data_IF_699297016521
#
_entry.id   IF_699297016521
#
_cell.length_a   1.000
_cell.length_b   1.000
_cell.length_c   1.000
_cell.angle_alpha   90.00
_cell.angle_beta   90.00
_cell.angle_gamma   90.00
#
_symmetry.space_group_name_H-M   'P 1'
#
loop_
_entity.id
_entity.type
_entity.pdbx_description
1 polymer ?
#
# COMPACT_ATOMS: atom_id res chain seq x y z
N UNK A 1 35.65 2.96 14.13
CA UNK A 1 34.85 3.62 14.91
C UNK A 1 33.38 3.04 14.43
N UNK A 2 32.88 2.38 15.36
CA UNK A 2 31.26 1.94 15.47
C UNK A 2 31.17 3.34 15.35
N UNK A 3 30.18 3.89 14.99
CA UNK A 3 28.84 5.17 15.06
C UNK A 3 27.62 3.56 15.54
N UNK A 4 27.72 3.74 17.09
CA UNK A 4 26.57 2.75 17.91
C UNK A 4 25.87 3.80 17.73
N UNK A 5 25.07 3.33 17.37
CA UNK A 5 23.40 4.00 17.13
C UNK A 5 23.31 3.99 18.60
N UNK A 6 23.79 5.38 19.51
CA UNK A 6 23.56 5.65 20.99
C UNK A 6 22.00 5.45 20.95
N UNK A 7 21.64 4.86 22.60
CA UNK A 7 20.22 4.57 22.72
C UNK A 7 19.05 5.60 23.24
N UNK A 8 19.89 7.15 22.55
CA UNK A 8 19.71 8.27 22.74
C UNK A 8 19.26 9.29 21.53
N UNK A 9 18.76 8.48 20.26
CA UNK A 9 18.04 8.81 19.22
C UNK A 9 16.53 8.87 19.77
N UNK A 10 16.07 9.24 20.51
CA UNK A 10 14.46 9.33 20.69
C UNK A 10 14.16 9.80 19.20
N UNK A 11 13.47 9.38 18.41
CA UNK A 11 13.48 8.93 17.10
C UNK A 11 12.29 9.38 16.87
N UNK A 12 11.72 10.95 18.17
CA UNK A 12 11.20 11.91 17.49
C UNK A 12 11.13 12.83 16.41
N UNK A 13 11.30 12.02 15.52
CA UNK A 13 12.18 13.06 14.28
C UNK A 13 10.73 13.51 13.41
N UNK A 14 10.02 14.41 14.18
CA UNK A 14 9.04 15.15 13.54
C UNK A 14 8.71 15.37 12.08
N UNK A 15 8.25 14.78 11.18
CA UNK A 15 7.91 15.20 9.59
C UNK A 15 8.89 14.55 8.52
N UNK A 16 9.42 13.80 9.39
CA UNK A 16 10.50 13.11 8.79
C UNK A 16 10.16 11.50 8.32
N UNK A 17 10.67 11.22 6.96
CA UNK A 17 10.13 9.92 6.63
C UNK A 17 10.34 8.32 7.35
N UNK A 18 11.24 8.46 8.08
CA UNK A 18 11.75 7.74 9.37
C UNK A 18 11.09 7.73 10.40
N UNK A 19 10.05 8.84 10.87
CA UNK A 19 9.36 8.79 11.98
C UNK A 19 8.11 7.67 12.32
N UNK A 20 8.74 7.13 13.53
CA UNK A 20 8.65 6.01 14.06
C UNK A 20 6.63 5.92 15.07
N UNK A 21 6.94 7.38 15.61
CA UNK A 21 5.83 7.76 16.79
C UNK A 21 4.25 7.70 16.22
N UNK A 22 4.13 7.87 15.13
CA UNK A 22 2.73 7.88 14.59
C UNK A 22 2.40 6.23 14.04
N UNK A 23 3.25 5.33 14.64
CA UNK A 23 3.07 3.93 14.10
C UNK A 23 3.07 3.10 15.74
N UNK A 24 1.73 2.33 15.65
CA UNK A 24 1.96 1.16 16.89
C UNK A 24 2.16 -0.56 16.52
N UNK A 25 2.72 -0.85 16.82
CA UNK A 25 2.89 -2.35 16.52
C UNK A 25 1.80 -3.55 15.83
N UNK A 26 1.29 -4.00 15.11
CA UNK A 26 -0.09 -4.44 14.20
C UNK A 26 -0.54 -5.77 15.16
N UNK A 27 0.77 -6.61 16.17
CA UNK A 27 -0.02 -7.55 16.95
C UNK A 27 -0.38 -7.08 18.45
N UNK A 28 0.18 -6.14 18.99
CA UNK A 28 0.28 -5.61 19.98
C UNK A 28 -0.63 -4.61 20.90
N UNK A 29 -0.82 -3.94 19.51
CA UNK A 29 -1.36 -2.33 19.79
C UNK A 29 -0.80 -0.91 20.19
N UNK A 30 0.90 -1.65 20.70
CA UNK A 30 1.65 -0.58 21.61
C UNK A 30 2.22 0.21 20.79
N UNK A 31 2.57 1.40 20.74
CA UNK A 31 3.43 1.89 21.00
C UNK A 31 4.88 1.73 20.85
N UNK A 32 5.51 2.10 19.35
CA UNK A 32 7.27 1.52 19.78
C UNK A 32 8.05 2.99 20.58
N UNK A 33 9.07 1.68 21.34
CA UNK A 33 9.59 2.66 22.53
C UNK A 33 10.93 2.78 22.12
N UNK A 34 11.90 2.08 21.06
CA UNK A 34 13.18 2.65 20.62
C UNK A 34 13.04 1.66 18.78
N UNK A 35 14.13 2.46 18.16
CA UNK A 35 14.30 1.79 16.43
C UNK A 35 14.52 0.20 16.71
N UNK A 36 15.15 -0.40 17.90
CA UNK A 36 15.33 -1.86 18.22
C UNK A 36 13.86 -2.72 18.07
N UNK A 37 13.12 -2.02 18.85
CA UNK A 37 11.83 -2.54 19.14
C UNK A 37 11.28 -2.35 18.11
N UNK A 38 11.23 -1.37 17.07
CA UNK A 38 10.56 -0.95 15.93
C UNK A 38 10.81 -1.75 14.57
N UNK A 39 12.24 -2.22 14.38
CA UNK A 39 12.94 -3.28 13.24
C UNK A 39 12.83 -4.51 13.87
N UNK A 40 12.51 -5.03 15.10
CA UNK A 40 13.14 -6.24 15.96
C UNK A 40 14.17 -6.96 15.37
N UNK A 41 13.12 -8.47 14.98
CA UNK A 41 14.13 -9.24 14.67
C UNK A 41 13.62 -10.39 13.19
N UNK A 42 13.10 -9.37 12.41
CA UNK A 42 12.25 -10.14 11.21
C UNK A 42 12.84 -9.88 9.81
N UNK A 43 12.99 -10.68 9.51
CA UNK A 43 14.14 -11.51 8.38
C UNK A 43 12.95 -12.34 7.46
N UNK A 44 12.83 -11.19 6.19
CA UNK A 44 12.26 -11.41 5.16
C UNK A 44 13.12 -11.40 3.88
N UNK A 45 12.88 -12.20 2.55
CA UNK A 45 12.77 -12.29 1.76
C UNK A 45 12.50 -11.64 0.41
N UNK A 46 12.82 -10.52 -0.10
CA UNK A 46 12.31 -9.69 -0.67
C UNK A 46 13.20 -9.33 -2.40
N UNK A 47 12.90 -9.67 -3.46
CA UNK A 47 13.55 -9.46 -4.69
C UNK A 47 14.93 -10.44 -4.97
N UNK A 48 15.12 -11.57 -4.02
CA UNK A 48 15.95 -12.34 -3.68
C UNK A 48 16.97 -11.74 -2.68
N UNK A 49 16.40 -11.07 -1.69
CA UNK A 49 17.46 -10.11 -0.86
C UNK A 49 17.24 -10.76 0.42
N UNK A 50 17.85 -11.19 1.23
CA UNK A 50 16.94 -11.59 2.37
C UNK A 50 18.26 -10.72 3.40
N UNK A 51 16.61 -9.75 4.30
CA UNK A 51 17.19 -8.53 4.74
C UNK A 51 16.46 -8.59 6.18
N UNK A 52 16.76 -7.72 7.08
CA UNK A 52 15.67 -6.88 8.16
C UNK A 52 14.66 -6.13 7.88
N UNK A 53 13.62 -6.66 8.18
CA UNK A 53 12.45 -5.70 8.14
C UNK A 53 12.23 -5.08 9.66
N UNK A 54 10.57 -3.98 9.24
CA UNK A 54 10.47 -3.70 10.62
C UNK A 54 9.48 -5.10 11.21
N UNK A 55 8.89 -4.51 12.65
CA UNK A 55 7.39 -5.13 12.67
C UNK A 55 6.40 -4.61 11.93
N UNK A 56 5.45 -5.33 11.50
CA UNK A 56 4.18 -4.79 10.91
C UNK A 56 3.49 -3.40 11.63
N UNK A 57 3.26 -2.57 11.59
CA UNK A 57 2.41 -1.74 12.27
C UNK A 57 1.32 -1.04 11.71
N UNK A 58 0.45 -0.62 12.57
CA UNK A 58 -0.62 0.50 11.72
C UNK A 58 -0.25 1.76 12.48
N UNK A 59 -0.94 2.88 11.52
CA UNK A 59 -0.76 4.24 11.51
C UNK A 59 -1.75 4.68 12.11
N UNK A 60 -2.00 4.73 13.29
CA UNK A 60 -2.99 4.82 14.57
C UNK A 60 -2.95 6.25 14.07
N UNK A 61 -2.02 7.13 14.30
CA UNK A 61 -2.39 8.71 14.13
C UNK A 61 -3.17 9.05 13.24
N UNK A 62 -2.84 8.99 11.71
CA UNK A 62 -3.73 8.78 10.47
C UNK A 62 -5.82 8.01 10.65
N UNK A 63 -5.29 7.15 11.30
CA UNK A 63 -6.83 6.52 11.25
C UNK A 63 -7.65 7.42 12.26
N UNK A 64 -7.05 7.23 13.56
CA UNK A 64 -7.81 8.54 14.38
C UNK A 64 -8.23 9.59 13.99
N UNK A 65 -7.43 10.10 13.46
CA UNK A 65 -7.86 11.94 13.14
C UNK A 65 -9.01 11.75 11.67
N UNK A 66 -8.31 10.58 11.09
CA UNK A 66 -9.67 10.54 9.88
C UNK A 66 -11.08 10.08 10.41
N UNK A 67 -10.79 8.86 11.66
CA UNK A 67 -12.25 8.61 11.96
C UNK A 67 -12.93 9.17 13.02
N UNK A 68 -12.40 10.52 13.57
CA UNK A 68 -13.05 11.73 13.98
C UNK A 68 -13.63 12.40 12.97
N UNK A 69 -13.39 13.34 11.84
CA UNK A 69 -14.24 13.66 10.63
C UNK A 69 -15.02 12.63 10.16
N UNK A 70 -14.41 11.34 9.77
CA UNK A 70 -15.93 10.65 9.35
C UNK A 70 -16.93 10.25 10.67
N UNK A 71 -16.56 10.26 11.58
CA UNK A 71 -17.80 10.16 12.58
C UNK A 71 -18.52 11.37 12.70
N UNK A 72 -18.22 12.59 12.59
CA UNK A 72 -18.39 14.26 12.57
C UNK A 72 -19.34 14.18 11.25
N UNK A 73 -18.95 14.20 10.44
CA UNK A 73 -19.21 14.62 8.91
C UNK A 73 -20.17 13.36 8.40
N UNK A 74 -19.86 12.42 8.43
CA UNK A 74 -21.21 11.05 8.33
C UNK A 74 -21.78 10.85 8.88
N UNK A 75 -22.79 11.27 9.37
CA UNK A 75 -23.73 10.70 10.71
C UNK A 75 -25.13 10.11 9.54
N UNK A 76 -25.25 10.22 8.74
CA UNK A 76 -26.15 9.14 8.10
C UNK A 76 -25.46 7.70 7.18
N UNK A 77 -25.74 6.64 7.71
CA UNK A 77 -25.08 5.71 7.27
C UNK A 77 -25.31 5.26 5.62
N UNK A 78 -24.53 5.45 5.10
CA UNK A 78 -24.76 4.92 3.39
C UNK A 78 -25.55 3.46 3.27
N UNK A 79 -26.48 4.28 2.05
CA UNK A 79 -27.36 2.76 1.86
C UNK A 79 -27.16 2.00 1.64
N UNK A 80 -26.22 1.44 1.06
CA UNK A 80 -25.59 0.33 0.18
C UNK A 80 -24.76 -0.18 0.74
N UNK A 81 -24.85 -1.42 0.71
CA UNK A 81 -23.96 -2.65 1.43
C UNK A 81 -22.65 -2.58 0.25
N UNK A 82 -21.74 -4.05 0.94
CA UNK A 82 -21.08 -4.30 -0.08
C UNK A 82 -21.12 -5.16 -1.21
N UNK A 83 -22.49 -5.94 -0.88
CA UNK A 83 -22.83 -6.74 -2.10
C UNK A 83 -23.61 -5.87 -3.02
N UNK A 84 -23.90 -4.21 -2.80
CA UNK A 84 -24.78 -3.10 -3.80
C UNK A 84 -23.99 -2.66 -4.68
N UNK A 85 -22.30 -2.94 -4.30
CA UNK A 85 -21.20 -2.39 -4.82
C UNK A 85 -20.40 -3.50 -6.01
N UNK A 86 -19.66 -2.63 -7.07
CA UNK A 86 -18.79 -3.76 -7.82
C UNK A 86 -17.60 -3.12 -8.32
N UNK A 87 -16.29 -3.84 -7.92
CA UNK A 87 -14.90 -2.86 -8.96
C UNK A 87 -15.24 -3.29 -10.64
N UNK A 88 -15.22 -2.27 -11.20
CA UNK A 88 -14.45 -2.55 -12.45
C UNK A 88 -13.34 -2.27 -12.58
N UNK A 89 -11.77 -2.87 -13.11
CA UNK A 89 -10.92 -2.47 -13.39
C UNK A 89 -10.15 -3.15 -14.45
N UNK A 90 -8.91 -2.37 -14.93
CA UNK A 90 -8.16 -3.23 -16.23
C UNK A 90 -6.94 -3.86 -15.49
N UNK A 91 -6.72 -3.52 -14.34
CA UNK A 91 -5.46 -4.23 -13.26
C UNK A 91 -4.80 -3.60 -13.32
N UNK A 92 -4.56 -2.71 -14.09
CA UNK A 92 -3.59 -1.53 -14.48
C UNK A 92 -3.38 -0.66 -12.63
N UNK A 93 -4.29 -0.12 -11.97
CA UNK A 93 -4.30 0.42 -10.85
C UNK A 93 -2.92 0.23 -10.05
N UNK A 94 -2.56 0.95 -9.83
CA UNK A 94 -1.28 0.49 -8.77
C UNK A 94 -1.52 2.37 -7.56
N UNK A 95 -1.15 2.10 -6.63
CA UNK A 95 -1.17 3.30 -5.48
C UNK A 95 -2.53 3.15 -5.05
N UNK A 96 -3.01 4.48 -5.13
CA UNK A 96 -4.54 4.73 -3.55
C UNK A 96 -5.72 3.91 -4.59
N UNK A 97 -6.07 4.05 -5.80
CA UNK A 97 -6.58 3.01 -6.38
C UNK A 97 -6.70 1.77 -5.77
N UNK A 98 -5.65 0.81 -5.93
CA UNK A 98 -5.22 -0.19 -5.54
C UNK A 98 -5.49 -0.48 -4.19
N UNK A 99 -5.16 0.35 -3.25
CA UNK A 99 -5.38 0.32 -2.26
C UNK A 99 -7.03 0.14 -1.80
N UNK A 100 -7.67 1.24 -2.49
CA UNK A 100 -8.87 0.88 -2.55
C UNK A 100 -9.65 -0.48 -2.95
N UNK A 101 -8.91 -0.70 -3.81
CA UNK A 101 -9.87 -1.77 -4.63
C UNK A 101 -9.22 -3.32 -3.75
N UNK A 102 -8.39 -2.93 -3.06
CA UNK A 102 -7.81 -4.18 -2.40
C UNK A 102 -8.59 -4.33 -1.17
N UNK A 103 -8.78 -2.64 -0.71
CA UNK A 103 -9.99 -2.75 0.76
C UNK A 103 -11.24 -3.51 0.48
N UNK A 104 -11.73 -3.04 -0.69
CA UNK A 104 -12.91 -3.36 -1.03
C UNK A 104 -13.09 -4.96 -1.05
N UNK A 105 -12.60 -5.07 -1.56
CA UNK A 105 -12.19 -7.14 -2.06
C UNK A 105 -11.91 -8.15 -0.65
N UNK A 106 -10.95 -7.29 0.14
CA UNK A 106 -10.57 -7.88 1.50
C UNK A 106 -11.13 -7.81 2.74
N UNK A 107 -11.53 -6.52 2.87
CA UNK A 107 -12.20 -5.96 3.87
C UNK A 107 -13.67 -5.78 4.20
N UNK A 108 -14.52 -6.47 2.73
CA UNK A 108 -16.19 -6.15 2.72
C UNK A 108 -16.44 -7.02 1.28
N UNK A 109 -15.53 -7.69 1.11
CA UNK A 109 -15.86 -8.83 0.06
C UNK A 109 -16.43 -8.81 -1.51
N UNK A 110 -16.45 -6.84 -1.67
CA UNK A 110 -16.65 -6.47 -2.81
C UNK A 110 -16.17 -7.02 -4.22
N UNK A 111 -17.50 -7.40 -5.15
CA UNK A 111 -17.57 -8.41 -6.32
C UNK A 111 -16.03 -7.62 -6.80
N UNK A 112 -15.50 -8.19 -7.50
CA UNK A 112 -14.60 -7.43 -8.83
C UNK A 112 -14.35 -8.11 -10.11
N UNK A 113 -14.55 -7.27 -11.45
CA UNK A 113 -14.57 -7.65 -12.92
C UNK A 113 -13.44 -6.62 -12.67
N UNK A 114 -12.63 -7.55 -14.19
CA UNK A 114 -11.73 -7.43 -14.73
C UNK A 114 -11.94 -7.16 -16.46
N UNK A 115 -11.49 -6.16 -16.68
CA UNK A 115 -11.70 -5.91 -17.93
C UNK A 115 -10.34 -5.71 -19.48
N UNK A 116 -10.04 -6.84 -20.31
CA UNK A 116 -8.95 -6.86 -21.15
C UNK A 116 -7.93 -8.26 -20.80
N UNK A 117 -7.16 -7.40 -21.40
CA UNK A 117 -5.81 -8.34 -21.00
C UNK A 117 -5.79 -9.54 -22.20
N UNK A 118 -4.59 -10.79 -21.75
CA UNK A 118 -4.54 -11.77 -22.74
C UNK A 118 -6.01 -12.44 -22.98
N UNK A 119 -6.69 -12.80 -24.06
CA UNK A 119 -7.54 -13.47 -24.44
C UNK A 119 -7.10 -14.79 -24.17
N UNK A 120 -5.78 -15.53 -24.04
CA UNK A 120 -5.80 -17.10 -23.41
C UNK A 120 -5.52 -17.18 -22.63
N UNK A 121 -5.92 -16.03 -21.45
CA UNK A 121 -5.62 -16.22 -20.13
C UNK A 121 -6.79 -15.98 -19.96
N UNK A 122 -7.43 -17.24 -18.63
CA UNK A 122 -8.30 -16.64 -18.10
C UNK A 122 -8.80 -16.00 -16.92
N UNK A 123 -7.32 -16.06 -16.31
CA UNK A 123 -7.54 -14.97 -14.81
C UNK A 123 -6.45 -13.96 -15.30
N UNK A 124 -7.15 -12.71 -14.55
CA UNK A 124 -6.32 -11.35 -14.58
C UNK A 124 -6.77 -11.02 -13.28
N UNK A 125 -5.63 -10.03 -12.93
CA UNK A 125 -5.59 -9.18 -11.27
C UNK A 125 -6.06 -8.28 -11.85
N UNK A 126 -7.25 -7.67 -10.69
CA UNK A 126 -7.75 -6.77 -10.24
C UNK A 126 -6.76 -5.34 -9.69
N UNK A 127 -5.87 -5.84 -9.25
CA UNK A 127 -4.66 -4.87 -8.78
C UNK A 127 -3.27 -5.34 -9.03
N UNK A 128 -2.53 -4.42 -9.22
CA UNK A 128 -1.37 -3.88 -9.45
C UNK A 128 -0.46 -4.27 -8.61
N UNK A 129 -0.38 -3.14 -7.60
CA UNK A 129 0.48 -3.04 -6.30
C UNK A 129 -0.26 -1.52 -5.76
N UNK A 130 -0.34 -1.79 -4.31
CA UNK A 130 -0.96 -0.98 -3.95
C UNK A 130 -0.02 0.37 -3.05
N UNK A 131 1.36 0.25 -3.25
CA UNK A 131 2.55 1.34 -3.24
C UNK A 131 2.61 1.81 -2.02
N UNK A 132 2.28 1.62 -1.13
CA UNK A 132 2.16 1.50 0.66
C UNK A 132 2.39 2.70 0.68
N UNK A 133 3.69 3.24 0.89
CA UNK A 133 4.31 4.70 0.39
C UNK A 133 5.07 4.33 -0.11
N UNK A 134 5.36 5.55 -1.48
CA UNK A 134 6.30 5.70 -2.13
C UNK A 134 7.11 6.80 -2.04
N UNK A 135 8.43 6.75 -2.01
CA UNK A 135 9.13 7.93 -1.56
C UNK A 135 10.42 7.95 -2.80
N UNK A 136 10.99 8.69 -2.97
CA UNK A 136 12.06 9.16 -4.17
C UNK A 136 13.09 9.65 -3.12
N UNK A 137 14.54 9.10 -4.32
CA UNK A 137 15.72 9.25 -3.69
C UNK A 137 15.74 11.19 -2.74
N UNK A 138 15.05 11.70 -3.40
CA UNK A 138 15.47 13.08 -2.93
C UNK A 138 15.14 13.39 -1.83
N UNK A 139 13.83 12.89 -1.27
CA UNK A 139 13.12 13.03 -0.15
C UNK A 139 13.77 11.77 0.64
N UNK A 140 14.78 10.93 0.32
CA UNK A 140 15.48 9.90 1.07
C UNK A 140 16.96 11.06 1.86
N UNK A 141 17.60 11.75 0.73
CA UNK A 141 18.62 12.20 1.17
C UNK A 141 18.69 13.03 1.91
N UNK A 142 17.44 14.06 1.30
CA UNK A 142 16.70 15.10 2.74
C UNK A 142 16.61 14.41 3.91
N UNK A 143 15.59 13.98 4.24
CA UNK A 143 15.52 12.94 5.62
C UNK A 143 16.20 12.75 6.19
N UNK A 144 17.63 11.74 5.34
CA UNK A 144 18.86 11.68 6.06
C UNK A 144 20.03 12.79 6.64
N UNK A 145 19.61 13.82 5.90
CA UNK A 145 20.32 15.15 6.38
C UNK A 145 19.90 15.88 7.06
N UNK A 146 19.00 16.08 7.44
CA UNK A 146 18.05 16.32 8.63
C UNK A 146 18.59 16.06 9.83
N UNK A 147 18.97 14.33 9.36
CA UNK A 147 19.03 13.23 10.97
C UNK A 147 20.95 13.50 10.87
N UNK A 148 21.58 14.57 9.93
CA UNK A 148 23.07 14.17 10.10
C UNK A 148 23.95 13.33 9.07
N UNK A 149 22.75 12.42 8.64
CA UNK A 149 22.98 10.92 8.63
C UNK A 149 24.03 10.83 7.02
N UNK A 150 24.47 11.78 5.87
CA UNK A 150 24.80 12.12 4.66
C UNK A 150 26.55 11.36 4.48
N UNK A 151 26.74 11.16 5.44
CA UNK A 151 28.06 10.95 5.60
C UNK A 151 28.16 9.46 6.11
N UNK A 152 27.67 8.73 6.51
CA UNK A 152 27.70 7.36 6.45
C UNK A 152 27.76 6.75 6.16
N UNK A 153 28.70 5.56 5.59
CA UNK A 153 29.26 4.40 5.20
C UNK A 153 28.14 3.43 4.10
N UNK A 154 26.95 3.43 4.89
CA UNK A 154 26.13 2.87 3.95
C UNK A 154 25.23 3.92 3.38
N UNK A 155 25.26 5.10 3.03
CA UNK A 155 24.77 5.84 2.18
C UNK A 155 25.04 5.60 0.91
N UNK A 156 23.91 5.24 -0.28
CA UNK A 156 24.13 5.26 -1.24
C UNK A 156 24.51 6.50 -1.94
N UNK A 157 25.27 6.55 -2.72
CA UNK A 157 26.13 7.64 -3.51
C UNK A 157 24.75 8.20 -4.17
N UNK A 158 24.90 9.83 -4.36
CA UNK A 158 24.05 10.27 -5.25
C UNK A 158 24.01 10.06 -6.67
N UNK A 159 22.78 10.57 -7.53
CA UNK A 159 23.29 9.71 -9.04
C UNK A 159 24.28 11.28 -9.69
N UNK A 160 24.75 10.50 -10.58
CA UNK A 160 25.85 11.27 -11.34
C UNK A 160 25.58 12.25 -12.15
N UNK A 161 24.30 12.59 -12.32
CA UNK A 161 23.36 13.21 -13.24
C UNK A 161 22.33 14.68 -12.37
N UNK A 162 22.01 15.23 -12.14
CA UNK A 162 21.17 16.22 -11.75
C UNK A 162 20.22 16.02 -12.39
N UNK A 163 18.69 15.81 -11.57
CA UNK A 163 17.79 15.59 -12.18
C UNK A 163 17.25 14.49 -12.59
N UNK A 164 18.38 13.24 -12.37
CA UNK A 164 17.62 11.43 -12.09
C UNK A 164 16.89 11.76 -10.53
N UNK A 165 15.70 11.13 -10.69
CA UNK A 165 15.11 10.86 -9.37
C UNK A 165 14.26 9.04 -9.39
N UNK A 166 14.75 8.90 -8.83
CA UNK A 166 14.41 7.04 -8.44
C UNK A 166 13.38 6.80 -7.58
N UNK A 167 11.63 6.15 -7.82
CA UNK A 167 11.20 6.48 -6.63
C UNK A 167 10.84 4.55 -6.13
N UNK A 168 10.71 4.22 -5.17
CA UNK A 168 10.75 3.07 -4.16
C UNK A 168 9.52 3.11 -3.20
N UNK A 169 9.38 1.80 -3.26
CA UNK A 169 8.36 1.45 -1.90
C UNK A 169 9.32 1.45 -0.82
N UNK A 170 8.93 2.15 0.11
CA UNK A 170 9.31 1.90 1.12
C UNK A 170 8.39 1.24 2.56
N UNK A 171 7.27 1.37 2.05
CA UNK A 171 6.39 0.57 3.40
C UNK A 171 5.48 -0.53 2.04
N UNK A 172 5.11 -2.03 3.30
CA UNK A 172 4.56 -2.91 1.96
C UNK A 172 2.87 -2.79 2.39
N UNK A 173 2.24 -3.22 2.05
CA UNK A 173 0.81 -3.22 2.64
C UNK A 173 0.47 -4.85 2.65
N UNK A 174 0.18 -5.28 3.70
CA UNK A 174 -0.19 -6.56 4.07
C UNK A 174 -1.56 -6.86 3.91
N UNK A 175 -1.79 -8.06 3.62
CA UNK A 175 -3.32 -9.01 3.49
C UNK A 175 -3.75 -8.63 4.34
N UNK A 176 -5.30 -8.49 4.45
CA UNK A 176 -6.07 -8.53 6.01
C UNK A 176 -6.56 -10.28 6.36
N UNK A 177 -6.75 -11.15 5.44
CA UNK A 177 -7.15 -12.10 5.56
C UNK A 177 -5.92 -12.88 5.68
N UNK A 178 -4.70 -13.27 4.85
CA UNK A 178 -3.41 -13.69 5.04
C UNK A 178 -2.17 -12.83 5.08
N UNK A 179 -2.21 -12.32 6.87
CA UNK A 179 -1.72 -10.91 7.70
C UNK A 179 0.18 -12.15 7.27
N UNK A 180 0.30 -12.68 6.91
CA UNK A 180 1.68 -12.46 6.37
C UNK A 180 2.31 -12.37 4.42
N UNK A 181 1.38 -11.90 3.85
CA UNK A 181 1.24 -12.19 2.28
C UNK A 181 1.11 -9.75 1.69
N UNK A 182 2.15 -9.86 1.07
CA UNK A 182 2.27 -8.68 0.73
C UNK A 182 1.41 -8.50 -0.51
N UNK A 183 0.53 -7.50 -0.22
CA UNK A 183 -0.07 -7.16 -1.45
C UNK A 183 0.49 -6.27 -3.05
N UNK A 184 1.50 -5.43 -2.68
CA UNK A 184 2.56 -4.89 -3.56
C UNK A 184 2.74 -6.29 -4.67
N UNK A 185 2.64 -6.11 -5.91
CA UNK A 185 3.04 -7.23 -7.05
C UNK A 185 2.07 -8.62 -7.18
N UNK A 186 1.26 -8.79 -6.10
CA UNK A 186 1.14 -10.30 -5.77
C UNK A 186 -0.11 -10.38 -6.74
N UNK A 187 -0.27 -11.47 -7.24
CA UNK A 187 -1.35 -11.76 -8.34
C UNK A 187 -2.34 -12.16 -7.47
N UNK A 188 -3.63 -11.18 -8.00
CA UNK A 188 -4.61 -10.93 -7.27
C UNK A 188 -6.36 -11.41 -8.26
N UNK A 189 -6.57 -12.45 -8.19
CA UNK A 189 -7.61 -12.90 -9.25
C UNK A 189 -9.07 -12.19 -9.14
N UNK A 190 -9.32 -11.62 -9.70
CA UNK A 190 -10.61 -11.06 -10.09
C UNK A 190 -11.70 -12.21 -10.17
N UNK A 191 -12.72 -11.65 -9.81
CA UNK A 191 -14.30 -12.84 -9.46
C UNK A 191 -14.62 -12.95 -10.89
N UNK A 192 -14.59 -11.96 -11.67
CA UNK A 192 -15.19 -11.95 -13.32
C UNK A 192 -14.71 -11.18 -13.94
N UNK A 193 -14.55 -11.37 -15.14
CA UNK A 193 -13.63 -11.33 -16.40
C UNK A 193 -14.88 -10.89 -17.61
N UNK A 194 -14.67 -9.30 -18.19
CA UNK A 194 -15.00 -9.18 -19.31
C UNK A 194 -13.91 -8.69 -20.25
N UNK A 195 -14.32 -8.84 -21.59
CA UNK A 195 -13.58 -8.54 -22.51
C UNK A 195 -14.31 -7.14 -23.32
N UNK A 196 -13.30 -6.44 -24.08
CA UNK A 196 -13.29 -5.71 -24.94
C UNK A 196 -14.14 -5.83 -26.48
N UNK A 197 -15.36 -5.77 -26.86
CA UNK A 197 -15.93 -5.90 -28.35
C UNK A 197 -16.14 -4.24 -28.58
N UNK A 198 -16.65 -4.21 -29.94
CA UNK A 198 -16.68 -2.83 -31.01
C UNK A 198 -17.55 -2.28 -29.99
N UNK A 199 -18.51 -2.20 -29.40
CA UNK A 199 -19.42 -1.47 -28.33
C UNK A 199 -18.75 -0.95 -27.44
N UNK A 200 -18.36 -1.65 -26.56
CA UNK A 200 -18.06 -1.38 -25.47
C UNK A 200 -16.81 -0.66 -25.16
N UNK A 201 -15.76 -0.97 -26.02
CA UNK A 201 -14.77 -0.01 -26.15
C UNK A 201 -14.80 1.16 -26.51
N UNK A 202 -15.62 1.90 -27.51
CA UNK A 202 -16.23 2.99 -27.49
C UNK A 202 -17.25 3.78 -26.60
N UNK A 203 -18.09 3.06 -25.83
CA UNK A 203 -18.93 3.30 -25.33
C UNK A 203 -18.67 2.81 -23.89
N UNK A 204 -17.93 3.76 -22.77
CA UNK A 204 -17.87 2.81 -21.20
C UNK A 204 -18.76 2.61 -20.62
N UNK A 205 -19.65 2.80 -20.83
CA UNK A 205 -21.21 2.96 -20.17
C UNK A 205 -21.84 1.53 -20.40
N UNK A 206 -21.22 0.83 -21.46
CA UNK A 206 -21.69 -0.65 -21.70
C UNK A 206 -21.30 -1.52 -21.30
N UNK A 207 -20.02 -0.64 -20.62
CA UNK A 207 -18.95 -1.85 -19.84
C UNK A 207 -19.44 -1.78 -18.28
N UNK A 208 -19.74 -0.84 -18.07
CA UNK A 208 -20.31 -0.21 -16.70
C UNK A 208 -21.74 -1.40 -16.63
N UNK A 209 -22.63 -1.55 -17.59
CA UNK A 209 -23.80 -2.14 -17.63
C UNK A 209 -23.41 -3.89 -17.39
N UNK A 210 -22.33 -4.14 -18.12
CA UNK A 210 -22.15 -5.60 -18.03
C UNK A 210 -21.57 -5.75 -16.87
N UNK A 211 -20.66 -4.93 -16.10
CA UNK A 211 -20.23 -5.20 -14.65
C UNK A 211 -21.44 -5.43 -13.37
N UNK A 212 -22.20 -3.99 -13.57
CA UNK A 212 -22.95 -3.78 -12.76
C UNK A 212 -24.21 -4.94 -13.10
N UNK A 213 -24.23 -5.36 -13.87
CA UNK A 213 -25.24 -7.07 -13.89
C UNK A 213 -24.60 -8.26 -13.33
N UNK A 214 -23.28 -8.20 -13.21
CA UNK A 214 -22.66 -9.17 -12.55
C UNK A 214 -23.03 -9.19 -10.68
N UNK A 215 -23.37 -8.11 -10.28
CA UNK A 215 -23.73 -7.70 -8.43
C UNK A 215 -24.55 -8.67 -8.21
N UNK A 216 -24.34 -9.16 -7.08
CA UNK A 216 -24.76 -10.72 -6.49
C UNK A 216 -25.10 -12.03 -7.17
N UNK A 217 -23.88 -12.06 -8.04
CA UNK A 217 -24.01 -13.12 -8.57
C UNK A 217 -22.33 -13.69 -8.35
N UNK A 218 -21.48 -13.83 -7.16
CA UNK A 218 -20.85 -14.14 -6.62
C UNK A 218 -21.38 -14.98 -5.36
#
# INVERSE_FOLDING_TARGET
MRLAITEQYRLKTQNNIYDITGYVNAKTLANFTSAEDFIGNNIYTRGGVRDNYSNKYINEASINAMSQIIQKDLTTPLPWKPEDYIILTNGLCGSSCALITEHAAEFKNVSTVVVGGLASNNLMSYSSFTGGMVNNSTQVFNSLGELGLLNNTLMPKPYPLTGMVSSFTMKEVYSKTNPDEVLDFAFRPADFRLFYDEKNIRNVSILWSQAAALIGSK
#
